data_IF_510104479275
#
_entry.id   IF_510104479275
#
_cell.length_a   1.000
_cell.length_b   1.000
_cell.length_c   1.000
_cell.angle_alpha   90.00
_cell.angle_beta   90.00
_cell.angle_gamma   90.00
#
_symmetry.space_group_name_H-M   'P 1'
#
loop_
_entity.id
_entity.type
_entity.pdbx_description
1 polymer ?
#
# COMPACT_ATOMS: atom_id res chain seq x y z
N UNK A 1 -1.11 6.43 -2.77
CA UNK A 1 -0.82 8.13 -2.22
C UNK A 1 0.27 7.70 -1.04
N UNK A 2 0.31 6.99 0.07
CA UNK A 2 1.83 7.27 1.14
C UNK A 2 2.57 6.07 0.41
N UNK A 3 2.43 4.84 0.16
CA UNK A 3 3.05 3.96 -0.78
C UNK A 3 3.92 4.27 -2.06
N UNK A 4 2.97 5.07 -3.15
CA UNK A 4 3.27 6.00 -4.24
C UNK A 4 5.07 6.91 -3.81
N UNK A 5 5.00 7.29 -2.88
CA UNK A 5 6.20 8.35 -2.37
C UNK A 5 7.03 7.35 -1.66
N UNK A 6 6.72 6.54 -1.04
CA UNK A 6 7.74 5.78 -0.52
C UNK A 6 8.67 4.67 -1.78
N UNK A 7 7.31 4.41 -2.76
CA UNK A 7 7.91 4.10 -3.99
C UNK A 7 9.04 4.74 -4.80
N UNK A 8 8.78 5.87 -4.57
CA UNK A 8 9.58 6.99 -5.60
C UNK A 8 10.66 7.49 -4.69
N UNK A 9 11.09 7.39 -3.34
CA UNK A 9 11.75 7.86 -2.48
C UNK A 9 12.90 6.44 -2.16
N UNK A 10 12.54 5.50 -2.64
CA UNK A 10 13.81 4.12 -2.45
C UNK A 10 14.03 4.42 -3.35
N UNK A 11 15.51 4.04 -3.26
CA UNK A 11 16.61 4.10 -4.49
C UNK A 11 16.43 2.14 -5.29
N UNK A 12 16.58 2.35 -6.32
CA UNK A 12 16.51 0.28 -6.97
C UNK A 12 17.19 0.06 -6.47
N UNK A 13 18.86 0.63 -6.09
CA UNK A 13 19.47 -0.31 -5.40
C UNK A 13 19.60 -0.66 -3.98
N UNK A 14 18.34 -0.24 -3.49
CA UNK A 14 17.91 -0.61 -2.70
C UNK A 14 17.47 -2.37 -2.41
N UNK A 15 16.92 -2.77 -3.56
CA UNK A 15 16.53 -4.00 -3.99
C UNK A 15 14.99 -3.60 -3.12
N UNK A 16 13.88 -2.85 -2.56
CA UNK A 16 12.90 -2.78 -2.15
C UNK A 16 11.86 -2.43 -2.88
N UNK A 17 11.25 -3.13 -3.54
CA UNK A 17 9.53 -2.72 -4.15
C UNK A 17 8.17 -2.71 -3.00
N UNK A 18 8.06 -1.65 -3.44
CA UNK A 18 6.66 -1.01 -2.71
C UNK A 18 5.52 -1.34 -3.61
N UNK A 19 4.47 -2.15 -2.82
CA UNK A 19 3.26 -2.61 -3.74
C UNK A 19 2.42 -2.14 -2.70
N UNK A 20 0.79 -2.17 -3.38
CA UNK A 20 -0.39 -2.10 -2.81
C UNK A 20 -1.00 -2.84 -3.53
N UNK A 21 -1.62 -3.60 -2.53
CA UNK A 21 -2.70 -4.92 -2.77
C UNK A 21 -4.47 -4.54 -2.55
N UNK A 22 -5.16 -5.33 -3.23
CA UNK A 22 -6.37 -4.89 -3.30
C UNK A 22 -6.74 -6.68 -2.92
N UNK A 23 -7.47 -7.06 -1.81
CA UNK A 23 -7.97 -8.84 -1.96
C UNK A 23 -9.20 -8.82 -2.10
N UNK A 24 -9.82 -7.80 -3.06
CA UNK A 24 -11.85 -7.68 -3.15
C UNK A 24 -12.19 -7.56 -2.37
N UNK A 25 -13.61 -7.83 -1.94
CA UNK A 25 -14.41 -8.10 -1.37
C UNK A 25 -14.37 -9.41 -0.40
N UNK A 26 -13.67 -9.45 0.37
CA UNK A 26 -13.32 -10.22 1.52
C UNK A 26 -14.28 -10.41 2.99
N UNK A 27 -14.76 -12.13 3.22
CA UNK A 27 -15.53 -12.17 4.47
C UNK A 27 -14.87 -12.26 5.84
N UNK A 28 -14.40 -10.79 6.05
CA UNK A 28 -13.59 -10.83 7.35
C UNK A 28 -14.42 -10.12 8.48
N UNK A 29 -14.14 -10.12 9.72
CA UNK A 29 -14.90 -9.14 10.57
C UNK A 29 -14.60 -7.41 10.52
N UNK A 30 -14.30 -7.16 9.37
CA UNK A 30 -14.55 -5.60 9.43
C UNK A 30 -16.15 -5.17 9.60
N UNK A 31 -17.01 -5.95 9.68
CA UNK A 31 -18.44 -5.63 10.35
C UNK A 31 -18.54 -5.90 11.72
N UNK A 32 -17.92 -6.17 12.25
CA UNK A 32 -17.93 -6.49 13.48
C UNK A 32 -18.27 -5.40 14.51
N UNK A 33 -18.05 -4.20 14.58
CA UNK A 33 -17.85 -3.33 15.22
C UNK A 33 -19.57 -2.35 14.66
N UNK A 34 -20.20 -3.07 13.65
CA UNK A 34 -21.49 -2.02 12.91
C UNK A 34 -22.60 -2.39 13.94
N UNK A 35 -23.68 -1.69 13.57
CA UNK A 35 -25.19 -2.33 14.23
C UNK A 35 -25.43 -3.86 13.58
N UNK A 36 -25.97 -4.84 14.91
CA UNK A 36 -26.05 -6.31 14.37
C UNK A 36 -27.24 -6.25 12.86
N UNK A 37 -27.92 -5.62 12.77
CA UNK A 37 -29.27 -4.96 11.46
C UNK A 37 -27.87 -4.93 10.54
N UNK A 38 -26.62 -4.18 10.40
CA UNK A 38 -25.93 -4.13 9.54
C UNK A 38 -25.40 -5.18 9.24
N UNK A 39 -24.61 -5.80 10.41
CA UNK A 39 -24.22 -7.46 10.30
C UNK A 39 -24.81 -8.38 9.59
N UNK A 40 -26.08 -8.18 10.04
CA UNK A 40 -27.15 -9.32 9.24
C UNK A 40 -27.18 -8.93 7.96
N UNK A 41 -27.18 -8.05 7.49
CA UNK A 41 -27.12 -7.62 5.89
C UNK A 41 -25.99 -7.92 5.52
N UNK A 42 -24.84 -7.49 5.76
CA UNK A 42 -23.22 -8.08 5.40
C UNK A 42 -23.43 -9.63 5.05
N UNK A 43 -23.37 -10.66 6.13
CA UNK A 43 -24.25 -11.72 5.71
C UNK A 43 -24.79 -12.23 4.28
N UNK A 44 -25.76 -11.41 4.07
CA UNK A 44 -27.10 -11.89 2.93
C UNK A 44 -26.49 -11.58 1.70
N UNK A 45 -24.95 -11.29 1.74
CA UNK A 45 -24.44 -10.45 0.04
C UNK A 45 -23.52 -11.49 -0.39
N UNK A 46 -24.70 -12.48 -1.38
CA UNK A 46 -24.16 -14.03 -1.29
C UNK A 46 -23.00 -14.22 -2.66
N UNK A 47 -22.69 -13.25 -3.78
CA UNK A 47 -22.29 -13.77 -4.92
C UNK A 47 -21.15 -12.91 -4.87
N UNK A 48 -20.28 -12.00 -4.55
CA UNK A 48 -19.28 -11.43 -4.13
C UNK A 48 -17.86 -11.56 -3.34
N UNK A 49 -18.34 -12.09 -2.48
CA UNK A 49 -17.88 -12.31 -1.45
C UNK A 49 -16.27 -13.24 -1.38
N UNK A 50 -14.99 -13.32 -1.31
CA UNK A 50 -13.86 -14.20 -1.31
C UNK A 50 -13.89 -14.57 0.20
N UNK A 51 -13.42 -15.82 0.55
CA UNK A 51 -13.17 -16.44 1.47
C UNK A 51 -11.76 -15.33 1.83
N UNK A 52 -11.51 -15.75 3.25
CA UNK A 52 -10.08 -14.81 3.52
C UNK A 52 -8.88 -15.66 2.80
N UNK A 53 -9.18 -16.84 2.69
CA UNK A 53 -7.94 -17.55 2.01
C UNK A 53 -7.76 -17.38 0.58
N UNK A 54 -9.22 -16.87 0.03
CA UNK A 54 -8.91 -16.63 -1.51
C UNK A 54 -8.82 -14.85 -1.59
N UNK A 55 -9.51 -14.24 -0.64
CA UNK A 55 -8.66 -12.97 -0.83
C UNK A 55 -6.85 -12.49 -0.40
N UNK A 56 -6.60 -13.60 0.11
CA UNK A 56 -5.57 -13.67 0.20
C UNK A 56 -3.63 -13.97 -0.71
N UNK A 57 -4.47 -14.34 -1.45
CA UNK A 57 -4.09 -14.68 -2.94
C UNK A 57 -2.95 -13.82 -3.69
N UNK A 58 -3.57 -12.36 -3.58
CA UNK A 58 -3.32 -10.78 -4.26
C UNK A 58 -1.73 -11.06 -3.35
N UNK A 59 -1.80 -10.73 -2.32
CA UNK A 59 -1.00 -10.35 -1.29
C UNK A 59 0.08 -11.52 -1.51
N UNK A 60 0.20 -12.85 -1.27
CA UNK A 60 1.09 -13.85 -1.68
C UNK A 60 0.83 -13.40 -2.98
N UNK A 61 0.59 -13.34 -4.10
CA UNK A 61 0.95 -13.22 -5.59
C UNK A 61 2.09 -11.96 -5.40
N UNK A 62 1.73 -10.69 -5.03
CA UNK A 62 2.16 -9.87 -5.03
C UNK A 62 4.01 -9.97 -4.34
N UNK A 63 3.88 -10.60 -3.40
CA UNK A 63 5.29 -11.15 -2.82
C UNK A 63 6.21 -11.74 -3.06
N UNK A 64 5.81 -12.87 -4.02
CA UNK A 64 6.20 -13.82 -4.54
C UNK A 64 6.62 -14.10 -5.89
N UNK A 65 5.71 -13.66 -7.03
CA UNK A 65 5.21 -13.94 -8.02
C UNK A 65 6.61 -13.04 -8.62
N UNK A 66 7.41 -13.46 -9.62
CA UNK A 66 8.67 -12.82 -10.33
C UNK A 66 7.90 -11.79 -11.09
N UNK A 67 6.93 -11.59 -11.53
CA UNK A 67 6.61 -10.34 -12.40
C UNK A 67 6.60 -9.54 -11.78
N UNK A 68 5.86 -9.08 -10.14
CA UNK A 68 5.94 -8.08 -9.62
C UNK A 68 7.37 -7.53 -9.43
N UNK A 69 8.63 -7.59 -9.25
CA UNK A 69 9.61 -7.17 -9.46
C UNK A 69 9.96 -6.11 -10.25
N UNK A 70 9.61 -7.05 -11.73
CA UNK A 70 9.95 -6.58 -13.39
C UNK A 70 8.89 -5.71 -13.01
N UNK A 71 8.00 -5.72 -12.84
CA UNK A 71 6.88 -3.59 -13.08
C UNK A 71 7.15 -3.12 -12.38
N UNK A 72 7.63 -3.35 -10.92
CA UNK A 72 7.97 -2.08 -9.82
C UNK A 72 9.07 -1.35 -11.16
N UNK A 73 10.06 -2.25 -11.09
CA UNK A 73 11.00 -1.31 -11.83
C UNK A 73 10.75 -0.76 -13.72
N UNK A 74 9.61 -1.47 -14.02
CA UNK A 74 9.06 -0.92 -15.08
C UNK A 74 8.54 0.69 -14.96
N UNK A 75 7.72 0.56 -13.34
CA UNK A 75 6.95 1.96 -13.16
C UNK A 75 7.82 3.03 -12.19
N UNK A 76 9.23 2.46 -12.38
CA UNK A 76 9.99 3.51 -11.51
C UNK A 76 10.78 3.89 -12.94
N UNK A 77 11.17 3.34 -13.70
CA UNK A 77 11.50 3.80 -15.21
C UNK A 77 10.76 4.88 -15.95
N UNK A 78 9.64 4.13 -15.83
CA UNK A 78 8.74 5.69 -16.61
C UNK A 78 8.46 6.85 -15.87
N UNK A 79 8.93 6.93 -14.25
CA UNK A 79 8.59 8.23 -13.15
C UNK A 79 6.89 8.05 -12.87
N UNK A 80 6.49 6.77 -12.96
CA UNK A 80 4.72 6.33 -12.71
C UNK A 80 4.62 6.98 -11.24
N UNK A 81 3.37 7.82 -11.33
CA UNK A 81 3.06 8.98 -9.94
C UNK A 81 2.70 7.54 -9.14
N UNK A 82 2.08 6.29 -9.46
CA UNK A 82 2.19 5.18 -8.12
C UNK A 82 2.58 4.09 -8.30
N UNK A 83 2.94 3.96 -6.80
CA UNK A 83 3.73 2.45 -6.66
C UNK A 83 2.77 1.42 -7.72
N UNK A 84 3.28 0.39 -7.99
CA UNK A 84 2.22 -1.11 -8.55
C UNK A 84 1.12 -1.43 -7.38
N UNK A 85 0.36 -1.21 -7.98
CA UNK A 85 -1.24 -1.96 -7.75
C UNK A 85 -1.83 -3.39 -7.91
N UNK A 86 -1.87 -4.18 -7.06
CA UNK A 86 -2.21 -5.80 -7.48
C UNK A 86 -3.76 -6.01 -7.16
N UNK A 87 -4.52 -6.07 -8.02
CA UNK A 87 -5.94 -6.29 -7.83
C UNK A 87 -6.06 -7.87 -7.48
N UNK A 88 -7.25 -8.26 -6.92
CA UNK A 88 -7.76 -8.98 -6.17
C UNK A 88 -7.54 -10.57 -7.26
N UNK A 89 -7.65 -10.15 -8.68
CA UNK A 89 -7.28 -11.09 -9.61
C UNK A 89 -5.61 -11.44 -10.22
N UNK A 90 -4.88 -11.06 -8.99
CA UNK A 90 -3.19 -11.46 -9.40
C UNK A 90 -2.67 -10.94 -10.51
N UNK A 91 -3.35 -9.50 -10.49
CA UNK A 91 -2.67 -9.02 -11.59
C UNK A 91 -2.89 -7.52 -11.51
N UNK A 92 -0.91 -6.43 -11.71
CA UNK A 92 -1.45 -5.46 -12.31
C UNK A 92 -2.86 -4.94 -12.76
N UNK A 93 -3.15 -3.81 -11.94
CA UNK A 93 -4.25 -2.92 -11.96
C UNK A 93 -3.84 -1.14 -12.10
N UNK A 94 -4.99 -0.38 -13.09
CA UNK A 94 -4.72 1.11 -12.59
C UNK A 94 -5.33 1.85 -11.24
N UNK A 95 -4.83 1.83 -10.38
CA UNK A 95 -5.67 2.57 -9.22
C UNK A 95 -6.56 4.02 -9.59
N UNK A 96 -7.21 4.31 -8.84
CA UNK A 96 -8.28 5.78 -8.95
C UNK A 96 -6.93 7.09 -9.53
N UNK A 97 -8.07 7.41 -9.95
CA UNK A 97 -7.41 8.99 -11.02
C UNK A 97 -7.06 9.65 -9.52
N UNK A 98 -8.15 10.37 -8.39
CA UNK A 98 -6.93 10.88 -6.87
C UNK A 98 -5.82 9.99 -6.60
N UNK A 99 -5.47 8.67 -6.59
CA UNK A 99 -4.52 7.99 -6.54
C UNK A 99 -3.23 8.38 -7.01
N UNK A 100 -3.51 9.05 -8.35
CA UNK A 100 -2.49 9.58 -9.40
C UNK A 100 -1.89 10.96 -8.62
N UNK A 101 -3.22 11.31 -7.76
CA UNK A 101 -2.92 13.14 -7.66
C UNK A 101 -1.60 13.15 -6.63
N UNK A 102 0.15 13.88 -7.53
CA UNK A 102 1.00 14.16 -6.72
C UNK A 102 1.68 15.02 -5.63
N UNK A 103 0.93 15.76 -5.85
CA UNK A 103 1.09 16.96 -4.39
C UNK A 103 -0.28 16.56 -3.42
N UNK A 104 -1.37 15.89 -3.39
CA UNK A 104 -2.04 15.12 -2.77
C UNK A 104 -0.97 14.06 -2.10
N UNK A 105 -0.68 13.26 -2.57
CA UNK A 105 0.62 12.08 -1.98
C UNK A 105 1.47 12.57 -1.01
N UNK A 106 2.15 13.83 -1.42
CA UNK A 106 3.17 14.59 -0.73
C UNK A 106 2.53 15.52 0.74
N UNK A 107 1.47 15.51 0.71
CA UNK A 107 0.49 16.38 1.80
C UNK A 107 0.71 15.02 2.60
N UNK A 108 -0.07 14.03 2.20
CA UNK A 108 -0.24 12.96 3.17
C UNK A 108 0.24 12.33 3.79
N UNK A 109 2.44 11.95 2.89
CA UNK A 109 3.24 11.80 3.21
C UNK A 109 3.74 12.65 4.09
N UNK A 110 4.19 14.02 4.39
CA UNK A 110 4.04 15.01 5.43
C UNK A 110 3.50 15.17 6.56
N UNK A 111 2.51 14.68 6.42
CA UNK A 111 1.36 15.07 7.25
C UNK A 111 1.40 13.65 8.52
N UNK A 112 1.59 12.37 7.95
CA UNK A 112 1.62 10.82 8.27
C UNK A 112 3.58 11.16 8.99
N UNK A 113 4.30 11.45 8.56
CA UNK A 113 5.66 11.58 9.35
C UNK A 113 5.29 12.59 10.38
N UNK A 114 4.98 13.75 10.53
CA UNK A 114 4.57 14.48 11.64
C UNK A 114 3.67 14.11 12.36
N UNK A 115 2.86 12.84 12.17
CA UNK A 115 1.89 12.40 13.03
C UNK A 115 2.19 11.62 13.83
N UNK A 116 3.21 11.03 13.32
CA UNK A 116 4.21 9.82 13.83
C UNK A 116 5.21 10.27 14.54
N UNK A 117 5.81 11.15 14.49
CA UNK A 117 7.02 11.68 15.15
C UNK A 117 8.05 11.93 14.25
N UNK A 118 8.51 11.77 13.19
CA UNK A 118 9.07 11.26 12.84
C UNK A 118 9.68 12.78 11.67
N UNK A 119 10.73 13.26 11.31
CA UNK A 119 10.88 14.00 10.70
C UNK A 119 10.94 14.11 8.66
N UNK A 120 10.78 14.50 8.19
CA UNK A 120 10.33 15.16 6.38
C UNK A 120 11.00 13.64 5.85
N UNK A 121 12.60 14.02 6.01
CA UNK A 121 13.46 13.55 5.40
C UNK A 121 14.13 12.14 6.42
N UNK A 122 13.20 11.16 7.00
CA UNK A 122 13.44 10.27 7.83
C UNK A 122 14.20 9.28 7.26
N UNK A 123 13.02 8.75 5.78
CA UNK A 123 13.56 7.41 4.74
C UNK A 123 14.77 8.00 4.04
N UNK A 124 15.18 9.44 3.24
CA UNK A 124 16.41 9.48 3.04
C UNK A 124 17.49 9.01 4.30
N UNK A 125 17.46 10.07 5.38
CA UNK A 125 18.72 9.83 6.19
C UNK A 125 18.72 8.38 6.38
N UNK A 126 17.68 7.49 6.94
CA UNK A 126 17.62 5.73 6.79
C UNK A 126 18.36 5.41 5.64
N UNK A 127 18.22 5.09 4.20
CA UNK A 127 19.04 4.96 3.36
C UNK A 127 20.62 5.26 3.51
N UNK A 128 20.62 6.30 4.16
CA UNK A 128 22.00 7.08 3.89
C UNK A 128 23.05 6.31 4.96
N UNK A 129 21.78 5.09 5.96
CA UNK A 129 22.37 4.67 6.56
C UNK A 129 22.45 4.70 7.72
N UNK A 130 22.16 6.39 8.42
CA UNK A 130 21.98 7.14 9.61
C UNK A 130 20.85 5.69 11.03
N UNK A 131 21.50 5.70 11.90
CA UNK A 131 20.92 4.73 12.77
C UNK A 131 19.52 5.66 13.68
N UNK A 132 20.56 6.87 14.10
CA UNK A 132 19.32 7.49 15.32
C UNK A 132 18.63 8.48 14.28
N UNK A 133 17.85 8.04 14.01
CA UNK A 133 16.68 8.78 13.30
C UNK A 133 15.59 9.57 14.62
N UNK A 134 15.59 10.67 14.95
CA UNK A 134 14.99 10.85 16.00
C UNK A 134 13.59 10.88 15.66
N UNK A 135 12.68 10.47 16.74
CA UNK A 135 11.53 10.10 16.72
C UNK A 135 10.55 11.08 17.87
N UNK A 136 9.40 11.91 17.50
CA UNK A 136 9.36 12.81 18.86
C UNK A 136 8.80 12.18 19.93
N UNK A 137 8.11 10.51 20.00
CA UNK A 137 7.48 9.82 20.62
C UNK A 137 8.40 8.51 20.90
N UNK A 138 9.87 8.36 20.50
CA UNK A 138 10.68 7.63 21.16
C UNK A 138 11.81 8.03 21.61
N UNK A 139 12.62 6.92 22.27
CA UNK A 139 13.74 7.57 23.27
C UNK A 139 14.61 6.95 22.46
#
# INVERSE_FOLDING_TARGET
MFSSVLHRQLPAEAGINVVCVSPGIVNTNVARDLPKTVQAAYHLIPYFILTAQEGSRSALFAATDPQVPEYCELLKADDWPVCAFISQDCGPTNPSEEAHNIETAHKVWEKTLDMVGLPSDAVERLIQGEEDVPCRYGH
#
